data_IF_233903203015
#
_entry.id   IF_233903203015
#
_cell.length_a   1.000
_cell.length_b   1.000
_cell.length_c   1.000
_cell.angle_alpha   90.00
_cell.angle_beta   90.00
_cell.angle_gamma   90.00
#
_symmetry.space_group_name_H-M   'P 1'
#
loop_
_entity.id
_entity.type
_entity.pdbx_description
1 polymer ?
#
# COMPACT_ATOMS: atom_id res chain seq x y z
N UNK A 1 4.98 26.20 -6.15
CA UNK A 1 3.49 25.42 -6.22
C UNK A 1 3.25 24.23 -5.41
N UNK A 2 2.26 24.31 -5.11
CA UNK A 2 1.63 23.06 -4.31
C UNK A 2 1.25 22.19 -5.13
N UNK A 3 2.12 20.72 -4.94
CA UNK A 3 2.14 19.56 -4.95
C UNK A 3 1.48 18.57 -5.05
N UNK A 4 0.16 17.85 -5.50
CA UNK A 4 -0.61 16.16 -4.58
C UNK A 4 0.20 15.15 -4.68
N UNK A 5 0.72 14.82 -4.15
CA UNK A 5 0.98 13.39 -4.22
C UNK A 5 0.43 12.68 -3.92
N UNK A 6 -0.53 11.94 -5.02
CA UNK A 6 -1.46 10.94 -4.73
C UNK A 6 -1.23 9.62 -4.90
N UNK A 7 -2.04 8.80 -3.88
CA UNK A 7 -1.60 7.44 -3.79
C UNK A 7 -2.72 7.07 -4.82
N UNK A 8 -1.92 6.42 -6.18
CA UNK A 8 -2.52 5.90 -7.20
C UNK A 8 -3.12 4.54 -7.21
N UNK A 9 -2.65 3.67 -6.20
CA UNK A 9 -2.93 2.49 -6.28
C UNK A 9 -4.56 2.42 -5.64
N UNK A 10 -4.77 3.33 -4.19
CA UNK A 10 -6.12 3.57 -4.19
C UNK A 10 -6.74 3.99 -4.97
N UNK A 11 -6.49 4.93 -5.84
CA UNK A 11 -7.35 5.73 -7.17
C UNK A 11 -8.01 4.50 -8.00
N UNK A 12 -6.71 3.72 -8.35
CA UNK A 12 -7.18 2.56 -9.09
C UNK A 12 -7.91 1.24 -8.94
N UNK A 13 -8.26 1.15 -7.43
CA UNK A 13 -8.77 -0.04 -7.00
C UNK A 13 -10.31 0.62 -7.02
N UNK A 14 -9.80 1.77 -6.21
CA UNK A 14 -11.32 2.28 -6.12
C UNK A 14 -12.30 2.38 -7.41
N UNK A 15 -11.70 2.95 -8.53
CA UNK A 15 -12.06 3.36 -9.77
C UNK A 15 -12.43 1.88 -10.29
N UNK A 16 -11.69 0.96 -10.10
CA UNK A 16 -12.02 -0.14 -11.00
C UNK A 16 -13.04 -1.26 -10.01
N UNK A 17 -13.14 -1.02 -8.52
CA UNK A 17 -14.56 -1.43 -7.83
C UNK A 17 -15.76 -1.21 -8.12
N UNK A 18 -15.64 0.29 -8.32
CA UNK A 18 -17.05 1.41 -8.80
C UNK A 18 -18.11 1.10 -9.98
N UNK A 19 -16.77 0.90 -10.79
CA UNK A 19 -16.87 0.32 -12.18
C UNK A 19 -17.17 -0.77 -12.99
N UNK A 20 -17.03 -1.95 -12.00
CA UNK A 20 -17.36 -3.46 -12.27
C UNK A 20 -18.65 -3.35 -11.63
N UNK A 21 -19.65 -3.90 -12.72
CA UNK A 21 -20.71 -5.15 -12.34
C UNK A 21 -20.29 -6.54 -12.21
N UNK A 22 -20.76 -7.21 -11.14
CA UNK A 22 -20.48 -8.59 -10.73
C UNK A 22 -21.92 -8.83 -10.91
N UNK A 23 -22.30 -10.10 -11.75
CA UNK A 23 -23.11 -10.86 -11.68
C UNK A 23 -23.68 -12.54 -10.98
N UNK A 24 -24.52 -12.59 -11.05
CA UNK A 24 -24.60 -13.76 -9.93
C UNK A 24 -24.05 -15.37 -10.31
N UNK A 25 -23.79 -15.30 -12.17
CA UNK A 25 -22.73 -16.06 -11.78
C UNK A 25 -21.04 -16.34 -11.62
N UNK A 26 -20.76 -14.96 -11.53
CA UNK A 26 -19.55 -14.41 -10.98
C UNK A 26 -18.86 -14.01 -12.63
N UNK A 27 -20.00 -13.65 -13.06
CA UNK A 27 -19.10 -12.84 -14.02
C UNK A 27 -19.13 -11.14 -14.19
N UNK A 28 -17.57 -10.22 -14.38
CA UNK A 28 -17.63 -9.34 -14.11
C UNK A 28 -17.29 -8.81 -15.20
N UNK A 29 -18.21 -7.82 -15.55
CA UNK A 29 -18.05 -6.72 -17.10
C UNK A 29 -17.97 -4.98 -16.43
N UNK A 30 -17.20 -4.35 -17.55
CA UNK A 30 -16.82 -2.72 -16.86
C UNK A 30 -16.99 -2.22 -18.53
N UNK A 31 -17.00 -0.74 -18.51
CA UNK A 31 -17.02 0.01 -18.98
C UNK A 31 -15.23 0.67 -19.34
N UNK A 32 -14.61 0.60 -19.75
CA UNK A 32 -13.08 1.68 -19.99
C UNK A 32 -13.31 3.02 -19.60
N UNK A 33 -14.44 3.45 -20.49
CA UNK A 33 -14.71 4.61 -20.11
C UNK A 33 -14.95 5.34 -18.95
N UNK A 34 -16.09 4.34 -18.49
CA UNK A 34 -16.17 4.45 -16.71
C UNK A 34 -15.15 4.43 -15.87
N UNK A 35 -14.74 3.62 -16.21
CA UNK A 35 -13.27 3.39 -15.59
C UNK A 35 -12.44 4.59 -15.47
N UNK A 36 -12.09 5.44 -16.59
CA UNK A 36 -11.50 5.95 -17.00
C UNK A 36 -12.04 7.40 -16.72
N UNK A 37 -13.35 7.81 -16.36
CA UNK A 37 -14.08 8.87 -15.70
C UNK A 37 -14.00 8.64 -14.44
N UNK A 38 -14.01 8.06 -13.76
CA UNK A 38 -13.89 7.52 -12.60
C UNK A 38 -12.56 7.82 -11.94
N UNK A 39 -11.43 7.31 -12.37
CA UNK A 39 -10.13 7.69 -12.28
C UNK A 39 -9.78 9.21 -12.04
N UNK A 40 -9.90 9.88 -13.30
CA UNK A 40 -10.03 11.35 -13.62
C UNK A 40 -10.50 12.01 -12.56
N UNK A 41 -12.23 12.08 -12.07
CA UNK A 41 -12.85 12.69 -11.33
C UNK A 41 -12.13 12.62 -9.76
N UNK A 42 -11.84 11.47 -9.42
CA UNK A 42 -11.50 11.12 -8.45
C UNK A 42 -10.01 11.89 -8.24
N UNK A 43 -9.13 12.03 -9.08
CA UNK A 43 -7.95 12.68 -8.92
C UNK A 43 -8.20 14.29 -9.19
N UNK A 44 -8.92 14.75 -9.92
CA UNK A 44 -9.31 16.31 -9.90
C UNK A 44 -9.76 16.42 -8.54
N UNK A 45 -10.71 15.43 -7.41
CA UNK A 45 -11.16 15.74 -6.52
C UNK A 45 -10.24 16.39 -5.36
N UNK A 46 -9.47 15.19 -5.68
CA UNK A 46 -8.10 14.90 -4.45
C UNK A 46 -7.45 16.18 -4.51
N UNK A 47 -6.70 16.37 -5.81
CA UNK A 47 -6.12 17.87 -6.03
C UNK A 47 -7.00 19.09 -5.81
N UNK A 48 -8.32 19.30 -5.80
CA UNK A 48 -9.26 20.36 -5.23
C UNK A 48 -8.70 20.28 -3.90
N UNK A 49 -9.10 19.36 -3.40
CA UNK A 49 -9.18 19.13 -1.74
C UNK A 49 -8.27 19.36 -1.20
N UNK A 50 -6.82 19.28 -1.96
CA UNK A 50 -5.36 19.35 -1.42
C UNK A 50 -5.19 20.98 -1.51
N UNK A 51 -5.91 21.53 -3.14
CA UNK A 51 -5.43 23.50 -3.55
C UNK A 51 -3.86 23.23 -4.05
N UNK A 52 -3.69 22.06 -4.31
CA UNK A 52 -2.53 21.96 -5.76
C UNK A 52 -2.84 22.36 -6.53
N UNK A 53 -1.79 22.99 -7.23
CA UNK A 53 -1.75 23.30 -8.62
C UNK A 53 -1.20 21.91 -9.64
N UNK A 54 -0.90 21.15 -9.06
CA UNK A 54 -0.27 20.09 -9.89
C UNK A 54 -0.37 18.74 -8.84
N UNK A 55 -0.24 17.47 -9.69
CA UNK A 55 -0.36 16.20 -8.97
C UNK A 55 0.71 15.91 -9.47
N UNK A 56 1.61 14.53 -8.74
CA UNK A 56 2.50 13.17 -8.99
C UNK A 56 1.12 11.95 -8.57
N UNK A 57 1.11 11.17 -9.35
CA UNK A 57 0.21 9.85 -9.07
C UNK A 57 1.35 8.76 -8.70
N UNK A 58 1.34 8.38 -7.09
CA UNK A 58 2.45 7.59 -6.72
C UNK A 58 2.50 5.37 -7.16
N UNK A 59 2.74 4.76 -7.54
CA UNK A 59 2.23 3.42 -7.77
C UNK A 59 3.26 2.49 -7.32
N UNK A 60 2.66 1.59 -6.72
CA UNK A 60 3.62 0.72 -6.79
C UNK A 60 4.55 -0.25 -7.51
N UNK A 61 5.21 -1.27 -7.32
CA UNK A 61 5.91 -1.70 -8.41
C UNK A 61 5.14 -2.91 -9.24
N UNK A 62 5.19 -2.95 -10.33
CA UNK A 62 4.13 -3.85 -10.97
C UNK A 62 4.49 -5.42 -10.40
N UNK A 63 5.81 -5.48 -10.00
CA UNK A 63 5.76 -7.17 -9.99
C UNK A 63 5.36 -7.49 -8.30
N UNK A 64 5.06 -6.28 -7.53
CA UNK A 64 4.31 -6.52 -6.23
C UNK A 64 5.69 -7.07 -5.75
N UNK A 65 6.59 -7.35 -5.32
CA UNK A 65 8.24 -7.71 -5.00
C UNK A 65 8.85 -7.04 -4.07
N UNK A 66 8.68 -6.57 -3.09
CA UNK A 66 8.67 -5.50 -2.40
C UNK A 66 10.14 -5.36 -1.62
N UNK A 67 10.76 -4.65 -0.70
CA UNK A 67 11.76 -4.68 -0.20
C UNK A 67 11.55 -5.65 1.23
N UNK A 68 10.50 -5.18 1.55
CA UNK A 68 10.08 -5.51 2.55
C UNK A 68 9.95 -7.43 2.68
N UNK A 69 9.75 -7.75 1.74
CA UNK A 69 9.82 -9.40 1.54
C UNK A 69 11.34 -10.15 1.75
N UNK A 70 12.41 -8.89 1.76
CA UNK A 70 13.91 -8.95 1.92
C UNK A 70 13.51 -9.50 3.30
N UNK A 71 13.43 -8.28 4.37
CA UNK A 71 13.02 -8.00 5.84
C UNK A 71 12.12 -9.27 6.44
N UNK A 72 11.37 -9.61 5.32
CA UNK A 72 10.25 -10.31 6.14
C UNK A 72 9.43 -11.20 5.24
N UNK A 73 9.72 -12.17 4.69
CA UNK A 73 8.87 -13.38 3.74
C UNK A 73 7.57 -13.20 3.36
N UNK A 74 6.95 -13.34 4.61
CA UNK A 74 5.63 -12.98 5.06
C UNK A 74 4.55 -11.93 4.82
N UNK A 75 5.25 -11.07 4.79
CA UNK A 75 4.99 -9.67 4.14
C UNK A 75 3.83 -9.79 3.20
N UNK A 76 2.88 -9.26 3.55
CA UNK A 76 1.27 -9.39 2.58
C UNK A 76 1.15 -10.63 2.05
N UNK A 77 1.59 -11.79 2.56
CA UNK A 77 1.37 -13.26 2.31
C UNK A 77 -0.09 -13.44 2.19
N UNK A 78 -0.83 -12.78 3.13
CA UNK A 78 -2.58 -13.57 3.02
C UNK A 78 -3.57 -12.36 2.20
N UNK A 79 -2.60 -11.46 0.79
CA UNK A 79 -3.08 -11.07 0.07
C UNK A 79 -3.26 -11.89 -1.42
N UNK A 80 -2.84 -13.02 -1.59
CA UNK A 80 -2.67 -14.13 -2.65
C UNK A 80 -4.12 -14.40 -3.00
N UNK A 81 -5.02 -14.61 -2.10
CA UNK A 81 -6.25 -14.94 -2.29
C UNK A 81 -7.57 -13.79 -2.72
N UNK A 82 -7.15 -12.67 -2.77
CA UNK A 82 -7.78 -11.79 -2.76
C UNK A 82 -8.02 -11.66 -4.68
N UNK A 83 -9.27 -11.77 -4.84
CA UNK A 83 -9.74 -11.33 -6.32
C UNK A 83 -9.39 -10.17 -6.54
N UNK A 84 -8.35 -9.96 -7.45
CA UNK A 84 -8.59 -8.73 -8.31
C UNK A 84 -9.17 -8.15 -9.28
N UNK A 85 -9.70 -7.05 -9.05
CA UNK A 85 -10.88 -6.97 -10.13
C UNK A 85 -10.62 -6.75 -11.88
N UNK A 86 -11.56 -7.20 -12.49
CA UNK A 86 -11.01 -7.25 -14.03
C UNK A 86 -10.49 -5.57 -14.51
N UNK A 87 -11.06 -4.77 -13.95
CA UNK A 87 -11.32 -3.69 -14.13
C UNK A 87 -10.19 -2.55 -14.53
N UNK A 88 -9.29 -3.21 -12.80
CA UNK A 88 -8.18 -2.56 -12.30
C UNK A 88 -6.84 -2.55 -13.07
N UNK A 89 -6.64 -3.52 -14.41
CA UNK A 89 -5.69 -2.90 -15.09
C UNK A 89 -5.83 -2.17 -16.09
N UNK A 90 -7.18 -1.77 -16.35
CA UNK A 90 -7.28 -0.14 -17.28
C UNK A 90 -7.09 0.58 -16.30
N UNK A 91 -7.44 0.67 -15.31
CA UNK A 91 -7.82 2.08 -14.21
C UNK A 91 -5.82 2.83 -13.94
N UNK A 92 -5.00 1.60 -14.06
CA UNK A 92 -3.48 1.66 -14.10
C UNK A 92 -3.26 1.90 -15.55
N UNK A 93 -3.40 1.43 -16.91
CA UNK A 93 -3.21 1.89 -17.60
C UNK A 93 -3.51 3.28 -18.10
N UNK A 94 -4.62 3.93 -17.80
CA UNK A 94 -5.28 4.86 -17.75
C UNK A 94 -4.55 5.80 -17.11
N UNK A 95 -3.64 5.65 -15.84
CA UNK A 95 -3.34 6.52 -14.76
C UNK A 95 -1.61 6.60 -15.54
N UNK A 96 -1.28 5.38 -15.92
CA UNK A 96 0.53 5.41 -16.62
C UNK A 96 0.37 6.65 -18.36
N UNK A 97 -0.65 6.17 -19.20
CA UNK A 97 -1.20 7.38 -20.23
C UNK A 97 -1.19 8.60 -19.85
N UNK A 98 -2.30 8.68 -19.08
CA UNK A 98 -2.72 10.35 -18.94
C UNK A 98 -2.51 11.18 -18.01
N UNK A 99 -1.38 10.75 -16.68
CA UNK A 99 -0.95 11.72 -16.17
C UNK A 99 0.55 11.07 -15.80
N UNK A 100 0.97 11.83 -14.67
CA UNK A 100 2.68 12.26 -14.17
C UNK A 100 2.60 10.89 -13.35
N UNK A 101 3.06 9.80 -13.47
CA UNK A 101 3.13 8.89 -12.42
C UNK A 101 4.88 8.51 -11.87
N UNK A 102 5.07 8.23 -10.60
CA UNK A 102 6.33 7.70 -10.17
C UNK A 102 6.31 6.65 -9.83
N UNK A 103 7.15 5.63 -9.94
CA UNK A 103 7.33 4.19 -9.49
C UNK A 103 8.67 3.89 -9.28
N UNK A 104 8.94 3.00 -8.50
CA UNK A 104 10.40 2.42 -8.01
C UNK A 104 10.61 0.95 -8.44
N UNK A 105 11.28 0.53 -8.57
CA UNK A 105 11.27 -1.19 -8.12
C UNK A 105 11.73 -1.47 -6.97
N UNK A 106 10.67 -2.25 -6.59
CA UNK A 106 10.89 -2.73 -5.31
C UNK A 106 10.42 -2.22 -4.36
N UNK A 107 9.48 -0.96 -4.36
CA UNK A 107 8.94 -0.54 -3.66
C UNK A 107 7.21 0.22 -4.01
N UNK A 108 6.65 -0.04 -2.90
CA UNK A 108 4.81 0.39 -2.63
C UNK A 108 4.88 2.06 -2.63
N UNK A 109 3.15 2.48 -3.16
CA UNK A 109 3.02 3.87 -3.63
C UNK A 109 3.19 4.50 -2.17
N UNK A 110 3.13 3.88 -0.81
CA UNK A 110 3.53 4.90 -0.04
C UNK A 110 4.97 5.14 0.44
N UNK A 111 5.70 4.46 -0.35
CA UNK A 111 7.20 4.24 0.27
C UNK A 111 7.41 5.72 -0.90
N UNK A 112 6.96 5.24 -2.15
CA UNK A 112 7.21 6.63 -3.16
C UNK A 112 6.29 8.12 -2.62
N UNK A 113 5.41 8.18 -2.05
CA UNK A 113 4.55 9.13 -1.79
C UNK A 113 5.81 9.79 -0.41
N UNK A 114 5.98 8.63 0.23
CA UNK A 114 7.09 9.48 1.83
C UNK A 114 8.48 9.87 1.26
N UNK A 115 9.40 9.02 -0.01
CA UNK A 115 10.40 9.46 -0.75
C UNK A 115 9.91 11.20 -1.13
N UNK A 116 9.43 11.06 -1.89
CA UNK A 116 8.89 12.28 -2.67
C UNK A 116 8.67 13.43 -1.63
N UNK A 117 7.60 13.50 -0.79
CA UNK A 117 7.56 14.68 0.39
C UNK A 117 8.61 15.02 0.86
N UNK A 118 9.62 14.45 1.29
CA UNK A 118 10.72 14.97 1.42
C UNK A 118 11.98 15.50 0.40
N UNK A 119 11.82 15.37 -0.78
CA UNK A 119 12.22 16.28 -2.12
C UNK A 119 12.49 17.14 -1.84
N UNK A 120 13.79 18.03 -2.15
CA UNK A 120 14.26 19.19 -2.65
C UNK A 120 13.41 19.68 -3.56
N UNK A 121 13.44 19.12 -4.57
CA UNK A 121 12.95 19.30 -6.04
C UNK A 121 11.44 19.16 -6.33
N UNK A 122 10.43 19.25 -4.95
CA UNK A 122 9.51 19.46 -5.13
C UNK A 122 8.87 20.90 -4.08
N UNK A 123 8.39 21.75 -4.38
CA UNK A 123 7.47 23.15 -3.99
C UNK A 123 6.82 22.16 -3.41
N UNK A 124 6.66 22.33 -1.49
CA UNK A 124 5.34 22.51 -0.81
C UNK A 124 4.30 20.95 -0.85
N UNK A 125 5.03 19.83 -1.43
CA UNK A 125 4.20 18.46 -1.23
C UNK A 125 3.21 18.46 -0.33
N UNK A 126 2.06 18.04 -0.37
CA UNK A 126 0.90 17.16 0.02
C UNK A 126 0.86 16.02 -0.32
N UNK A 127 1.37 14.94 0.41
CA UNK A 127 0.62 13.79 0.52
C UNK A 127 -1.30 13.41 0.55
N UNK A 128 -1.57 13.18 -0.23
CA UNK A 128 -3.41 12.55 -0.31
C UNK A 128 -3.50 11.37 -0.53
N UNK A 129 -4.30 10.83 0.35
CA UNK A 129 -3.93 9.43 0.72
C UNK A 129 -5.35 8.89 1.96
N UNK A 130 -6.22 8.01 1.91
CA UNK A 130 -6.71 8.02 2.61
C UNK A 130 -6.47 6.95 4.00
N UNK A 131 -5.36 6.24 3.46
CA UNK A 131 -4.32 5.21 4.17
C UNK A 131 -3.60 6.26 5.53
N UNK A 132 -4.03 5.59 7.12
CA UNK A 132 -3.70 5.80 8.23
C UNK A 132 -2.06 5.71 8.30
N UNK A 133 -1.56 5.24 7.66
CA UNK A 133 -0.18 4.87 7.85
C UNK A 133 0.68 5.94 7.12
N UNK A 134 0.44 6.56 6.25
CA UNK A 134 1.17 7.99 6.40
C UNK A 134 1.27 9.08 7.43
N UNK A 135 0.57 8.68 8.19
CA UNK A 135 0.89 9.23 9.62
C UNK A 135 2.49 9.15 10.17
N UNK A 136 3.22 7.85 9.59
CA UNK A 136 4.55 7.60 10.01
C UNK A 136 5.52 8.48 9.02
N UNK A 137 5.00 9.11 7.89
CA UNK A 137 6.16 10.63 7.32
C UNK A 137 5.49 11.75 7.94
N UNK A 138 6.76 12.30 8.07
CA UNK A 138 6.77 14.01 8.11
C UNK A 138 6.08 14.66 6.76
N UNK A 139 5.53 15.09 7.27
CA UNK A 139 4.67 15.87 5.80
C UNK A 139 3.52 16.41 5.74
N UNK A 140 2.73 17.24 4.88
CA UNK A 140 1.49 17.84 4.86
C UNK A 140 0.93 16.19 4.30
N UNK A 141 -0.29 15.87 5.31
CA UNK A 141 -0.86 14.93 4.89
C UNK A 141 -2.43 14.92 4.84
N UNK A 142 -3.34 14.81 3.71
CA UNK A 142 -4.44 15.03 3.23
C UNK A 142 -5.64 13.74 2.97
N UNK A 143 -6.16 13.41 4.31
CA UNK A 143 -7.36 12.63 3.85
C UNK A 143 -8.56 12.98 3.36
N UNK A 144 -8.45 12.84 2.16
CA UNK A 144 -9.54 12.94 1.03
C UNK A 144 -11.01 12.79 2.22
N UNK A 145 -11.31 12.08 2.31
CA UNK A 145 -12.18 11.61 3.38
C UNK A 145 -12.75 11.62 4.64
N UNK A 146 -11.70 12.33 4.99
CA UNK A 146 -11.86 12.71 6.56
C UNK A 146 -11.11 14.14 6.96
N UNK A 147 -11.01 14.86 6.19
CA UNK A 147 -10.27 16.32 6.49
C UNK A 147 -10.49 17.35 5.58
N UNK A 148 -11.31 18.25 5.95
CA UNK A 148 -11.37 19.43 5.29
C UNK A 148 -9.95 20.34 4.91
N UNK A 149 -8.71 19.83 5.66
CA UNK A 149 -7.92 20.92 5.24
C UNK A 149 -6.35 19.94 5.71
N UNK A 150 -5.22 19.83 4.94
CA UNK A 150 -4.13 19.28 5.20
C UNK A 150 -4.09 19.37 6.29
N UNK A 151 -3.04 18.51 7.29
CA UNK A 151 -2.25 18.52 8.60
C UNK A 151 -1.04 18.82 8.51
N UNK A 152 -0.32 18.87 9.44
CA UNK A 152 1.39 19.02 9.29
C UNK A 152 1.53 17.87 10.49
N UNK A 153 2.38 16.69 9.88
CA UNK A 153 2.97 15.54 10.93
C UNK A 153 4.40 16.16 10.67
N UNK A 154 5.22 16.44 12.26
CA UNK A 154 6.02 16.51 12.45
C UNK A 154 7.14 15.08 12.60
N UNK A 155 8.25 15.25 12.19
CA UNK A 155 9.02 14.01 12.50
C UNK A 155 9.24 13.62 13.95
N UNK A 156 8.74 14.24 14.62
CA UNK A 156 8.67 13.68 16.48
C UNK A 156 7.47 13.01 15.86
N UNK A 157 6.33 13.57 15.51
CA UNK A 157 4.98 12.50 16.05
C UNK A 157 4.68 11.11 14.78
N UNK A 158 5.61 11.40 13.42
CA UNK A 158 5.69 10.52 12.70
C UNK A 158 6.73 9.62 13.23
N UNK A 159 7.51 9.30 13.71
CA UNK A 159 8.37 8.71 14.86
C UNK A 159 7.95 7.73 15.73
N UNK A 160 7.02 8.42 16.48
CA UNK A 160 5.97 7.91 17.27
C UNK A 160 5.22 7.06 16.95
N UNK A 161 4.37 7.63 15.75
CA UNK A 161 3.59 6.55 15.28
C UNK A 161 4.15 5.38 14.49
N UNK A 162 5.28 5.71 13.97
CA UNK A 162 6.11 3.95 13.34
C UNK A 162 5.91 3.33 14.58
N UNK A 163 6.72 3.94 15.73
CA UNK A 163 7.05 2.91 16.83
C UNK A 163 5.61 2.02 17.02
N UNK A 164 4.57 2.85 17.82
CA UNK A 164 3.04 2.46 18.13
C UNK A 164 3.03 1.83 16.88
N UNK A 165 3.05 1.56 15.44
CA UNK A 165 2.77 0.56 14.59
C UNK A 165 3.60 -0.72 14.68
N UNK A 166 4.40 -0.40 14.90
CA UNK A 166 5.28 -1.64 15.06
C UNK A 166 5.05 -2.28 16.52
N UNK A 167 5.18 -2.24 17.07
CA UNK A 167 4.13 -2.44 18.66
C UNK A 167 2.50 -3.19 18.35
N UNK A 168 2.17 -2.66 17.30
CA UNK A 168 0.57 -3.39 17.22
C UNK A 168 0.51 -4.29 16.14
N UNK A 169 1.84 -4.11 15.65
CA UNK A 169 1.63 -5.02 14.08
C UNK A 169 0.44 -4.63 12.94
N UNK A 170 0.30 -4.97 11.93
CA UNK A 170 -0.73 -4.95 10.91
C UNK A 170 -1.18 -6.28 10.09
N UNK A 171 -2.23 -6.50 10.47
CA UNK A 171 -3.05 -7.53 10.09
C UNK A 171 -3.13 -7.82 8.71
N UNK A 172 -3.24 -6.69 8.25
CA UNK A 172 -3.27 -6.29 6.42
C UNK A 172 -2.41 -6.62 5.89
N UNK A 173 -1.44 -6.34 6.63
CA UNK A 173 0.11 -6.59 5.79
C UNK A 173 0.89 -7.71 5.88
N UNK A 174 0.10 -8.44 6.94
CA UNK A 174 0.52 -9.72 7.67
C UNK A 174 1.63 -9.93 8.54
N UNK A 175 1.85 -8.52 9.43
CA UNK A 175 2.97 -8.84 10.09
C UNK A 175 2.49 -8.77 11.25
N UNK A 176 3.31 -8.99 12.99
CA UNK A 176 3.06 -9.10 13.88
C UNK A 176 3.28 -8.76 14.79
N UNK A 177 2.34 -7.80 15.55
CA UNK A 177 2.90 -6.52 16.89
C UNK A 177 3.48 -7.62 18.19
N UNK A 178 3.35 -7.08 19.31
CA UNK A 178 3.45 -7.78 20.33
C UNK A 178 2.01 -8.08 20.87
N UNK A 179 1.53 -9.49 21.29
CA UNK A 179 0.74 -9.96 21.59
C UNK A 179 0.09 -9.52 22.64
N UNK A 180 -1.19 -8.66 22.50
CA UNK A 180 -2.12 -7.88 23.55
C UNK A 180 -1.63 -6.46 23.69
N UNK A 181 -0.62 -6.32 22.54
CA UNK A 181 -0.74 -4.53 22.61
C UNK A 181 -1.50 -3.75 21.76
N UNK A 182 -2.78 -3.57 21.62
CA UNK A 182 -3.50 -2.38 20.87
C UNK A 182 -2.95 -0.99 20.88
N UNK A 183 -3.57 -0.11 20.18
CA UNK A 183 -3.68 1.42 20.39
C UNK A 183 -3.47 1.88 21.57
N UNK A 184 -4.13 2.21 22.25
CA UNK A 184 -4.24 2.62 23.69
C UNK A 184 -2.89 2.15 24.76
N UNK A 185 -2.38 0.68 24.20
CA UNK A 185 -1.28 0.28 25.60
C UNK A 185 0.10 0.73 24.63
N UNK A 186 0.03 0.85 23.12
CA UNK A 186 1.16 1.49 21.95
C UNK A 186 1.40 2.48 22.43
N UNK A 187 0.01 3.60 22.19
CA UNK A 187 0.03 4.97 22.56
C UNK A 187 1.08 5.36 24.17
N UNK A 188 0.96 5.02 25.33
CA UNK A 188 0.88 4.48 26.54
C UNK A 188 2.30 4.67 26.66
N UNK A 189 3.11 3.35 26.21
CA UNK A 189 4.69 3.02 26.40
C UNK A 189 4.97 4.03 25.51
N UNK A 190 4.87 4.83 24.58
CA UNK A 190 5.54 5.41 23.63
C UNK A 190 5.31 6.80 23.85
N UNK A 191 3.98 7.54 24.83
CA UNK A 191 4.31 8.67 25.53
C UNK A 191 5.00 8.73 26.86
N UNK A 192 5.25 8.27 27.05
CA UNK A 192 6.00 8.02 28.83
C UNK A 192 7.48 8.72 28.35
N UNK A 193 7.88 8.39 26.86
CA UNK A 193 9.05 9.04 27.04
C UNK A 193 9.24 10.59 26.00
N UNK A 194 10.24 11.20 26.67
CA UNK A 194 9.99 12.46 25.68
C UNK A 194 11.06 12.70 24.18
N UNK A 195 11.88 11.49 24.02
CA UNK A 195 12.51 11.79 23.09
C UNK A 195 12.49 9.91 22.05
N UNK A 196 13.02 9.86 20.61
CA UNK A 196 12.54 8.67 19.83
C UNK A 196 13.80 7.47 20.24
N UNK A 197 15.03 7.44 20.79
CA UNK A 197 15.72 6.93 21.58
C UNK A 197 15.09 6.02 23.08
N UNK A 198 14.93 6.42 23.81
CA UNK A 198 13.90 5.97 24.82
C UNK A 198 12.44 5.47 24.32
N UNK A 199 11.99 5.91 23.85
CA UNK A 199 10.70 5.25 23.32
C UNK A 199 11.47 4.05 22.64
N UNK A 200 12.37 4.11 21.65
CA UNK A 200 12.78 2.78 20.92
C UNK A 200 13.11 2.04 22.24
N UNK A 201 13.97 2.17 23.23
CA UNK A 201 14.57 1.21 24.59
C UNK A 201 13.20 0.33 24.77
N UNK A 202 11.98 1.59 25.07
CA UNK A 202 10.47 0.52 26.11
C UNK A 202 10.38 0.02 24.95
N UNK A 203 9.95 0.00 23.15
CA UNK A 203 9.83 -0.86 22.52
C UNK A 203 10.53 -2.36 22.25
N UNK A 204 11.82 -1.86 22.23
CA UNK A 204 12.65 -3.32 22.61
C UNK A 204 12.47 -4.04 24.25
N UNK A 205 12.07 -3.15 25.21
CA UNK A 205 11.68 -4.38 26.28
C UNK A 205 10.25 -4.93 26.13
N UNK A 206 9.55 -4.19 25.60
CA UNK A 206 8.20 -4.74 25.31
C UNK A 206 8.32 -5.95 24.35
N UNK A 207 9.07 -6.03 23.07
CA UNK A 207 9.14 -7.15 22.55
C UNK A 207 10.12 -8.00 22.86
N UNK A 208 10.91 -7.99 23.98
CA UNK A 208 12.22 -9.09 24.69
C UNK A 208 13.11 -9.20 23.91
N UNK A 209 12.78 -8.79 22.23
CA UNK A 209 14.17 -8.78 21.24
C UNK A 209 14.34 -7.95 20.63
N UNK A 210 15.78 -7.43 20.47
CA UNK A 210 16.18 -6.37 19.43
C UNK A 210 15.87 -6.49 18.04
N UNK A 211 16.34 -7.72 17.62
CA UNK A 211 15.78 -8.29 16.30
C UNK A 211 14.53 -8.00 15.94
N UNK A 212 13.81 -8.89 16.33
CA UNK A 212 11.99 -8.50 16.33
C UNK A 212 11.68 -7.01 16.42
N UNK A 213 12.03 -6.30 17.12
CA UNK A 213 11.83 -4.85 17.16
C UNK A 213 12.17 -3.88 15.91
N UNK A 214 13.27 -4.43 15.93
CA UNK A 214 13.87 -3.66 14.33
C UNK A 214 13.22 -4.33 13.52
N UNK A 215 12.78 -5.64 12.98
CA UNK A 215 12.17 -6.16 11.79
C UNK A 215 10.55 -5.62 11.91
N UNK A 216 10.11 -5.51 12.80
CA UNK A 216 8.81 -4.87 13.03
C UNK A 216 8.42 -2.85 12.61
N UNK A 217 9.89 -2.68 13.00
CA UNK A 217 9.60 -1.53 13.09
C UNK A 217 10.17 -0.78 11.61
N UNK A 218 10.89 -1.86 10.69
CA UNK A 218 11.33 -1.95 9.45
C UNK A 218 9.84 -2.33 8.66
N UNK A 219 9.13 -2.51 8.88
CA UNK A 219 8.13 -3.11 8.29
C UNK A 219 7.21 -1.99 8.12
N UNK A 220 6.67 -1.22 9.43
CA UNK A 220 6.08 -0.09 9.95
C UNK A 220 6.77 1.47 9.57
N UNK A 221 7.96 0.96 8.78
CA UNK A 221 8.40 2.54 8.46
C UNK A 221 8.08 2.60 6.47
N UNK A 222 7.43 3.81 6.08
CA UNK A 222 7.18 4.19 5.21
C UNK A 222 8.48 4.80 4.90
N UNK A 223 9.18 4.52 3.54
CA UNK A 223 10.48 5.54 3.53
C UNK A 223 10.22 7.06 3.21
N UNK A 224 11.50 7.52 3.76
CA UNK A 224 11.59 9.19 3.59
C UNK A 224 12.47 9.18 2.68
N UNK A 225 13.04 10.50 2.42
CA UNK A 225 13.74 10.94 1.14
C UNK A 225 15.40 10.25 1.26
N UNK A 226 15.73 10.43 2.34
CA UNK A 226 16.89 9.86 3.11
C UNK A 226 17.19 8.62 2.90
N UNK A 227 16.37 7.31 3.00
CA UNK A 227 16.26 6.11 3.16
C UNK A 227 15.95 5.68 1.73
N UNK A 228 16.32 6.32 0.73
CA UNK A 228 16.41 5.62 -0.89
C UNK A 228 17.36 6.27 -1.67
N UNK A 229 18.00 5.59 -2.20
CA UNK A 229 18.92 6.09 -3.51
C UNK A 229 18.85 5.29 -4.58
N UNK A 230 18.13 6.47 -5.08
CA UNK A 230 17.45 6.13 -6.74
C UNK A 230 18.62 5.96 -7.25
N UNK A 231 19.35 6.37 -7.77
CA UNK A 231 20.33 6.05 -8.43
C UNK A 231 21.16 4.19 -8.35
N UNK A 232 20.73 4.14 -7.65
CA UNK A 232 21.39 2.47 -7.22
C UNK A 232 20.50 1.33 -7.04
N UNK A 233 18.75 2.24 -6.62
CA UNK A 233 17.84 1.56 -6.29
C UNK A 233 18.42 0.04 -5.03
N UNK A 234 18.71 1.32 -4.07
CA UNK A 234 18.85 0.46 -2.80
C UNK A 234 18.35 1.51 -1.72
N UNK A 235 17.47 0.53 -1.04
CA UNK A 235 16.91 1.02 0.82
C UNK A 235 17.42 1.08 2.13
N UNK A 236 17.88 2.37 2.67
CA UNK A 236 18.24 2.16 3.64
C UNK A 236 17.33 2.00 4.78
N UNK A 237 17.93 0.52 5.58
CA UNK A 237 16.87 0.32 7.06
C UNK A 237 17.48 1.10 7.57
N UNK A 238 15.76 1.00 8.38
CA UNK A 238 16.10 2.27 9.38
C UNK A 238 16.47 1.31 10.93
N UNK A 239 17.37 2.25 11.74
CA UNK A 239 18.22 1.88 12.93
C UNK A 239 17.84 3.05 13.78
N UNK A 240 18.00 2.95 15.13
CA UNK A 240 17.58 4.08 15.76
C UNK A 240 19.36 5.20 16.03
N UNK A 241 20.00 4.16 15.99
CA UNK A 241 21.94 4.85 16.09
C UNK A 241 22.11 5.42 14.82
N UNK A 242 21.54 5.89 13.84
CA UNK A 242 22.11 5.99 12.72
C UNK A 242 23.03 4.96 12.01
N UNK A 243 23.04 3.79 12.20
CA UNK A 243 23.98 2.54 12.04
C UNK A 243 23.45 2.85 10.42
N UNK A 244 24.17 2.47 9.39
CA UNK A 244 23.63 2.87 7.91
C UNK A 244 23.62 1.20 7.36
N UNK A 245 22.26 0.73 7.05
CA UNK A 245 22.68 -0.49 6.44
C UNK A 245 21.37 -0.68 5.10
N UNK A 246 21.98 -0.52 3.82
CA UNK A 246 21.93 -0.20 2.64
C UNK A 246 21.43 -1.94 2.20
N UNK A 247 20.02 -1.84 1.55
CA UNK A 247 19.87 -3.63 0.40
C UNK A 247 19.12 -3.36 -1.27
N UNK A 248 19.39 -3.88 -1.62
CA UNK A 248 18.44 -3.55 -2.73
C UNK A 248 17.04 -3.55 -2.54
N UNK A 249 16.52 -2.39 -3.16
CA UNK A 249 14.36 -2.71 -3.26
C UNK A 249 14.25 -3.49 -3.84
N UNK A 250 14.79 -4.19 -4.93
CA UNK A 250 14.49 -5.51 -5.63
C UNK A 250 14.58 -6.54 -4.71
N UNK A 251 13.65 -7.65 -4.11
CA UNK A 251 14.30 -9.01 -3.67
C UNK A 251 14.77 -9.89 -4.99
N UNK A 252 16.51 -10.38 -4.33
CA UNK A 252 16.83 -11.26 -4.79
C UNK A 252 16.44 -11.86 -5.34
N UNK A 253 15.98 -13.18 -6.57
CA UNK A 253 15.68 -14.24 -6.63
C UNK A 253 16.26 -15.43 -6.71
N UNK A 254 15.69 -15.90 -4.88
CA UNK A 254 16.20 -17.33 -4.97
C UNK A 254 16.07 -18.19 -6.21
N UNK A 255 16.69 -18.67 -6.69
CA UNK A 255 16.22 -20.00 -7.76
C UNK A 255 14.80 -20.33 -7.44
N UNK A 256 13.68 -20.52 -7.90
CA UNK A 256 12.59 -21.10 -7.35
C UNK A 256 12.86 -22.85 -7.98
N UNK A 257 12.93 -23.50 -6.34
CA UNK A 257 12.98 -25.10 -6.60
C UNK A 257 11.84 -25.59 -7.91
N UNK A 258 12.44 -26.03 -9.18
CA UNK A 258 11.58 -26.34 -9.84
C UNK A 258 10.35 -27.95 -9.27
N UNK A 259 8.93 -27.55 -8.43
CA UNK A 259 8.62 -28.64 -8.32
C UNK A 259 8.18 -29.41 -9.43
N UNK A 260 8.79 -29.92 -9.61
CA UNK A 260 8.50 -31.42 -11.09
C UNK A 260 7.00 -31.61 -11.04
N UNK A 261 6.58 -30.86 -11.96
CA UNK A 261 5.32 -31.46 -12.95
C UNK A 261 5.43 -33.01 -13.39
N UNK A 262 4.73 -34.23 -12.25
CA UNK A 262 4.24 -34.91 -12.86
C UNK A 262 3.45 -35.05 -13.89
N UNK A 263 3.28 -35.34 -14.79
CA UNK A 263 2.74 -35.53 -15.88
C UNK A 263 1.02 -36.31 -15.68
N UNK A 264 0.43 -36.39 -15.33
CA UNK A 264 -0.39 -37.67 -14.59
C UNK A 264 -1.61 -37.36 -16.18
N UNK A 265 -1.50 -38.33 -17.62
CA UNK A 265 -1.97 -38.82 -18.52
C UNK A 265 -3.28 -38.83 -18.12
N UNK A 266 -4.62 -37.89 -18.40
CA UNK A 266 -6.06 -38.61 -18.10
C UNK A 266 -7.12 -38.76 -19.66
N UNK A 267 -7.22 -39.63 -19.73
CA UNK A 267 -8.05 -40.26 -20.55
C UNK A 267 -9.55 -39.40 -21.10
N UNK A 268 -9.35 -39.14 -22.26
CA UNK A 268 -10.75 -38.25 -22.90
C UNK A 268 -11.29 -39.29 -22.76
N UNK A 269 -12.80 -38.80 -22.22
CA UNK A 269 -14.43 -39.76 -22.18
C UNK A 269 -15.09 -38.83 -23.27
N UNK A 270 -15.77 -38.84 -24.23
CA UNK A 270 -16.39 -38.40 -25.12
C UNK A 270 -17.77 -39.16 -23.91
N UNK A 271 -18.96 -38.03 -24.04
CA UNK A 271 -20.31 -38.18 -23.88
C UNK A 271 -21.03 -36.74 -24.52
N UNK A 272 -22.29 -37.45 -25.41
CA UNK A 272 -23.03 -36.40 -26.01
C UNK A 272 -24.04 -35.69 -25.33
N UNK A 273 -24.18 -34.26 -26.48
CA UNK A 273 -25.41 -33.65 -26.11
C UNK A 273 -26.32 -33.74 -25.47
N UNK A 274 -27.30 -33.13 -24.87
CA UNK A 274 -29.13 -32.85 -25.39
C UNK A 274 -28.91 -31.03 -25.30
N UNK A 275 -29.51 -30.30 -25.54
CA UNK A 275 -29.84 -28.61 -25.60
C UNK A 275 -31.28 -28.91 -25.13
N UNK A 276 -31.54 -27.56 -24.46
CA UNK A 276 -32.70 -26.82 -24.59
C UNK A 276 -32.55 -25.36 -24.04
N UNK A 277 -32.72 -24.59 -24.63
CA UNK A 277 -32.70 -22.76 -24.62
C UNK A 277 -33.65 -22.37 -23.36
N UNK A 278 -33.73 -22.13 -22.31
CA UNK A 278 -34.02 -21.17 -21.86
C UNK A 278 -33.89 -20.15 -21.50
N UNK A 279 -34.34 -18.65 -21.82
CA UNK A 279 -34.27 -17.69 -21.85
C UNK A 279 -34.70 -16.79 -20.32
N UNK A 280 -33.67 -16.82 -19.93
CA UNK A 280 -33.76 -16.32 -18.06
C UNK A 280 -33.39 -14.89 -17.89
N UNK A 281 -34.12 -13.95 -17.72
CA UNK A 281 -33.63 -12.45 -17.35
C UNK A 281 -33.10 -12.71 -16.20
N UNK A 282 -31.24 -11.58 -16.82
CA UNK A 282 -30.66 -11.62 -15.40
C UNK A 282 -30.94 -10.64 -14.44
N UNK A 283 -30.82 -10.85 -13.33
CA UNK A 283 -30.93 -9.99 -12.66
C UNK A 283 -29.65 -9.46 -11.97
N UNK A 284 -29.24 -8.12 -11.80
CA UNK A 284 -28.15 -7.33 -11.48
C UNK A 284 -28.54 -7.38 -9.73
N UNK A 285 -27.44 -8.29 -8.28
CA UNK A 285 -27.34 -8.03 -7.36
C UNK A 285 -25.83 -7.06 -7.37
N UNK A 286 -26.50 -6.12 -6.42
CA UNK A 286 -25.13 -5.36 -5.59
C UNK A 286 -24.35 -6.10 -4.43
N UNK A 287 -23.08 -6.57 -4.56
CA UNK A 287 -22.80 -6.79 -3.62
C UNK A 287 -21.60 -5.78 -2.47
N UNK A 288 -22.68 -4.98 -1.57
CA UNK A 288 -22.13 -4.34 -1.00
C UNK A 288 -21.43 -4.58 0.37
N UNK A 289 -19.98 -5.25 0.51
CA UNK A 289 -19.47 -5.24 1.13
C UNK A 289 -19.22 -4.44 1.96
N UNK A 290 -19.32 -4.56 3.49
CA UNK A 290 -18.87 -3.53 4.23
C UNK A 290 -17.61 -3.32 4.88
N UNK A 291 -16.74 -2.14 4.32
CA UNK A 291 -15.63 -1.71 4.81
C UNK A 291 -15.76 -1.40 6.23
N UNK A 292 -14.93 -2.41 6.66
CA UNK A 292 -14.94 -2.48 8.43
C UNK A 292 -14.19 -1.31 8.51
N UNK A 293 -14.12 0.08 8.76
CA UNK A 293 -13.42 0.81 9.25
C UNK A 293 -13.55 0.96 10.54
N UNK A 294 -12.54 1.12 11.29
CA UNK A 294 -11.16 1.47 12.71
C UNK A 294 -12.54 1.01 13.68
#
# INVERSE_FOLDING_TARGET
MTVALIDGDIIAYKAAFISTDIFDDGEELFDPTVVNTNVRQMIDDWRRKAKAGGELICLSDDDHRYFRHTVYPEYKGNRSERTRPKALDCAYQFLKDFFKTVQYDGLEADDVMGILAGSPDLSDPIIVSIDKDMMTVPCKLLNPNKMSRPIKISKASADRQMLMQALMGDRTDNYPGVDGIGPVKAERIISEHSDIRAAWQAVVETFGSEEDALTMTRLARILRYDDFNQEKGEVRLWHPTKKTLWISSTPINEPSKEAGRKSSKTRKRRSRKTGTKTTGSRKKTIVVSPISGP
#
